data_IF_904702742831
#
_entry.id   IF_904702742831
#
_cell.length_a   1.000
_cell.length_b   1.000
_cell.length_c   1.000
_cell.angle_alpha   90.00
_cell.angle_beta   90.00
_cell.angle_gamma   90.00
#
_symmetry.space_group_name_H-M   'P 1'
#
loop_
_entity.id
_entity.type
_entity.pdbx_description
1 polymer ?
#
# COMPACT_ATOMS: atom_id res chain seq x y z
N UNK A 1 6.39 -27.50 80.37
CA UNK A 1 7.04 -27.86 79.78
C UNK A 1 6.05 -27.73 78.06
N UNK A 2 7.23 -27.15 77.10
CA UNK A 2 7.16 -26.98 75.48
C UNK A 2 5.94 -26.07 75.29
N UNK A 3 6.49 -24.80 74.21
CA UNK A 3 5.92 -23.77 73.56
C UNK A 3 4.98 -24.06 72.98
N UNK A 4 4.13 -22.83 72.28
CA UNK A 4 3.62 -22.45 71.00
C UNK A 4 4.07 -20.71 71.16
N UNK A 5 4.81 -20.34 70.54
CA UNK A 5 5.18 -18.97 69.62
C UNK A 5 4.21 -18.67 68.70
N UNK A 6 3.25 -18.08 68.37
CA UNK A 6 2.75 -17.82 67.31
C UNK A 6 3.27 -16.83 66.57
N UNK A 7 3.94 -16.83 65.52
CA UNK A 7 4.60 -15.56 64.72
C UNK A 7 2.98 -14.90 64.06
N UNK A 8 2.64 -13.83 64.34
CA UNK A 8 1.36 -13.33 63.12
C UNK A 8 2.10 -12.66 62.43
N UNK A 9 2.39 -13.12 60.90
CA UNK A 9 2.71 -12.77 60.08
C UNK A 9 1.27 -11.67 59.50
N UNK A 10 1.66 -10.70 59.18
CA UNK A 10 0.99 -9.58 58.32
C UNK A 10 1.54 -9.76 57.06
N UNK A 11 0.28 -10.24 56.23
CA UNK A 11 0.25 -9.93 54.87
C UNK A 11 -0.15 -8.46 54.49
N UNK A 12 0.89 -7.40 54.37
CA UNK A 12 0.88 -6.32 53.58
C UNK A 12 0.19 -7.13 51.99
N UNK A 13 -0.97 -6.53 52.61
CA UNK A 13 -1.74 -6.51 50.41
C UNK A 13 -1.43 -5.25 50.23
N UNK A 14 -1.05 -5.20 48.87
CA UNK A 14 -0.65 -4.52 47.83
C UNK A 14 -1.80 -4.53 47.17
N UNK A 15 -2.90 -3.43 47.24
CA UNK A 15 -4.14 -3.25 46.49
C UNK A 15 -3.28 -2.41 45.60
N UNK A 16 -3.24 -3.08 43.89
CA UNK A 16 -2.47 -2.01 42.84
C UNK A 16 -3.69 -1.50 42.25
N UNK A 17 -4.04 -0.62 42.52
CA UNK A 17 -5.24 0.21 41.74
C UNK A 17 -5.10 -0.02 40.34
N UNK A 18 -5.36 -1.11 39.75
CA UNK A 18 -5.91 -0.58 38.45
C UNK A 18 -6.11 0.20 37.79
N UNK A 19 -5.62 1.61 37.35
CA UNK A 19 -5.48 2.63 37.20
C UNK A 19 -6.65 2.20 35.64
N UNK A 20 -7.98 2.04 35.34
CA UNK A 20 -8.58 1.84 34.00
C UNK A 20 -8.25 3.40 33.44
N UNK A 21 -7.28 3.11 32.63
CA UNK A 21 -7.00 4.31 31.69
C UNK A 21 -8.48 5.19 30.94
N UNK A 22 -9.07 6.10 31.15
CA UNK A 22 -10.28 6.49 30.67
C UNK A 22 -10.19 6.21 29.23
N UNK A 23 -11.26 5.71 28.03
CA UNK A 23 -11.18 5.51 26.98
C UNK A 23 -10.61 7.06 26.66
N UNK A 24 -9.76 6.96 25.60
CA UNK A 24 -9.34 7.84 25.04
C UNK A 24 -10.82 8.89 24.10
N UNK A 25 -10.39 9.70 24.04
CA UNK A 25 -11.12 10.84 22.80
C UNK A 25 -11.13 9.77 21.74
N UNK A 26 -11.99 9.35 21.34
CA UNK A 26 -11.65 8.95 19.50
C UNK A 26 -11.23 9.75 18.92
N UNK A 27 -10.50 9.35 18.54
CA UNK A 27 -9.39 10.01 17.33
C UNK A 27 -10.29 10.36 15.60
N UNK A 28 -9.92 11.73 15.62
CA UNK A 28 -10.83 12.42 14.40
C UNK A 28 -10.51 11.47 13.42
N UNK A 29 -11.74 10.63 13.02
CA UNK A 29 -11.88 10.09 12.12
C UNK A 29 -12.11 10.19 10.61
N UNK A 30 -11.44 9.86 9.62
CA UNK A 30 -11.51 10.54 8.19
C UNK A 30 -12.82 9.67 7.37
N UNK A 31 -12.93 9.96 6.18
CA UNK A 31 -14.27 9.37 5.69
C UNK A 31 -13.82 7.74 5.05
N UNK A 32 -14.72 6.96 5.17
CA UNK A 32 -14.61 5.46 4.57
C UNK A 32 -14.64 5.45 2.94
N UNK A 33 -13.48 4.94 2.59
CA UNK A 33 -13.55 4.52 1.36
C UNK A 33 -13.88 3.03 0.89
N UNK A 34 -14.05 2.96 0.04
CA UNK A 34 -14.53 1.17 -0.19
C UNK A 34 -13.89 0.30 -1.37
N UNK A 35 -13.61 -0.36 -1.82
CA UNK A 35 -13.58 -1.03 -2.89
C UNK A 35 -15.09 -1.91 -3.04
N UNK A 36 -16.20 -1.52 -3.28
CA UNK A 36 -17.29 -1.77 -4.18
C UNK A 36 -17.33 -3.02 -3.89
N UNK A 37 -18.20 -4.05 -3.64
CA UNK A 37 -18.53 -5.63 -4.31
C UNK A 37 -19.26 -5.75 -5.95
N UNK A 38 -18.38 -6.52 -6.68
CA UNK A 38 -18.78 -6.61 -8.00
C UNK A 38 -20.45 -7.16 -8.22
N UNK A 39 -21.06 -6.27 -8.73
CA UNK A 39 -22.48 -6.40 -9.06
C UNK A 39 -22.61 -6.68 -10.72
N UNK A 40 -22.86 -7.92 -10.87
CA UNK A 40 -23.32 -8.07 -12.69
C UNK A 40 -23.67 -7.17 -13.62
N UNK A 41 -24.97 -6.99 -13.04
CA UNK A 41 -25.96 -5.97 -13.58
C UNK A 41 -25.52 -4.44 -13.41
N UNK A 42 -24.70 -3.92 -12.70
CA UNK A 42 -24.19 -2.76 -12.37
C UNK A 42 -22.65 -2.45 -12.81
N UNK A 43 -22.03 -3.54 -12.63
CA UNK A 43 -20.46 -3.75 -13.44
C UNK A 43 -20.03 -4.23 -14.45
N UNK A 44 -20.36 -3.78 -15.46
CA UNK A 44 -19.53 -4.12 -16.58
C UNK A 44 -18.28 -4.06 -16.47
N UNK A 45 -17.11 -5.28 -16.86
CA UNK A 45 -16.04 -4.96 -17.04
C UNK A 45 -15.26 -4.17 -17.77
N UNK A 46 -15.73 -2.56 -17.69
CA UNK A 46 -15.35 -1.36 -18.19
C UNK A 46 -15.01 0.10 -17.23
N UNK A 47 -14.77 1.00 -17.19
CA UNK A 47 -13.96 2.08 -16.70
C UNK A 47 -15.67 3.01 -16.14
N UNK A 48 -15.62 2.89 -15.23
CA UNK A 48 -16.34 4.42 -14.51
C UNK A 48 -16.18 5.60 -15.38
N UNK A 49 -17.08 5.88 -16.33
CA UNK A 49 -16.86 7.05 -16.73
C UNK A 49 -16.78 8.27 -15.93
N UNK A 50 -15.98 9.35 -16.66
CA UNK A 50 -15.37 10.88 -15.58
C UNK A 50 -13.79 10.83 -15.14
N UNK A 51 -13.59 12.18 -15.36
CA UNK A 51 -12.19 12.27 -14.68
C UNK A 51 -12.07 12.34 -13.49
N UNK A 52 -11.05 12.51 -13.19
CA UNK A 52 -10.53 12.45 -11.46
C UNK A 52 -9.98 13.87 -11.68
N UNK A 53 -9.98 14.46 -10.44
CA UNK A 53 -9.11 16.64 -10.52
C UNK A 53 -8.60 16.02 -8.59
N UNK A 54 -7.67 16.93 -8.75
CA UNK A 54 -7.53 17.09 -7.26
C UNK A 54 -7.92 17.89 -6.38
N UNK A 55 -8.38 17.94 -5.59
CA UNK A 55 -9.01 18.70 -4.78
C UNK A 55 -8.44 19.51 -3.13
N UNK A 56 -7.09 19.47 -3.26
CA UNK A 56 -6.50 20.32 -2.08
C UNK A 56 -6.03 19.85 -1.36
N UNK A 57 -5.86 18.58 -0.81
CA UNK A 57 -5.56 17.32 0.18
C UNK A 57 -4.30 16.70 0.20
N UNK A 58 -3.97 16.58 1.01
CA UNK A 58 -2.05 15.92 0.91
C UNK A 58 -2.36 14.48 0.45
N UNK A 59 -1.18 14.28 -0.45
CA UNK A 59 -0.49 12.47 -0.67
C UNK A 59 0.00 12.32 -0.52
N UNK A 60 0.58 10.72 -0.56
CA UNK A 60 1.74 10.48 -0.34
C UNK A 60 2.47 10.31 -0.95
N UNK A 61 3.29 11.59 -1.32
CA UNK A 61 4.21 12.13 -2.53
C UNK A 61 5.76 11.16 -2.47
N UNK A 62 6.42 10.94 -1.12
CA UNK A 62 7.06 10.55 -1.32
C UNK A 62 7.35 8.97 -1.13
N UNK A 63 8.44 8.14 -0.19
CA UNK A 63 8.23 7.08 0.39
C UNK A 63 7.07 6.59 0.86
N UNK A 64 6.80 5.34 0.47
CA UNK A 64 5.59 4.75 1.08
C UNK A 64 5.67 3.97 2.22
N UNK A 65 5.63 3.76 3.41
CA UNK A 65 5.93 2.31 3.88
C UNK A 65 4.79 1.28 4.05
N UNK A 66 4.48 -0.22 4.38
CA UNK A 66 3.58 -0.68 4.23
C UNK A 66 3.39 -2.07 5.36
N UNK A 67 2.75 -1.54 6.25
CA UNK A 67 2.83 -2.58 7.38
C UNK A 67 1.62 -3.40 7.30
N UNK A 68 1.95 -4.63 7.98
CA UNK A 68 0.74 -5.51 7.62
C UNK A 68 0.44 -6.14 9.15
N UNK A 69 -0.54 -6.44 9.83
CA UNK A 69 -1.56 -6.76 11.18
C UNK A 69 -2.20 -7.65 10.27
N UNK A 70 -1.83 -8.49 10.59
CA UNK A 70 -2.28 -10.31 10.68
C UNK A 70 -3.15 -10.83 11.66
N UNK A 71 -4.37 -10.35 11.54
CA UNK A 71 -5.34 -10.23 12.26
C UNK A 71 -6.11 -11.83 12.85
N UNK A 72 -5.90 -12.28 13.50
CA UNK A 72 -7.08 -14.14 13.95
C UNK A 72 -5.86 -14.77 13.09
N UNK A 73 -6.04 -16.00 12.82
CA UNK A 73 -5.61 -17.35 12.52
C UNK A 73 -5.25 -17.63 11.27
N UNK A 74 -3.67 -17.42 10.67
CA UNK A 74 -3.10 -17.27 9.18
C UNK A 74 -1.96 -18.30 9.15
N UNK A 75 -2.99 -19.49 9.46
CA UNK A 75 -2.17 -20.97 9.62
C UNK A 75 -1.29 -21.02 8.44
N UNK A 76 -1.33 -20.81 6.91
CA UNK A 76 -0.96 -21.12 6.14
C UNK A 76 -0.33 -20.20 5.38
N UNK A 77 1.30 -20.38 5.43
CA UNK A 77 2.45 -19.53 5.45
C UNK A 77 2.24 -19.01 3.78
N UNK A 78 2.20 -19.78 2.89
CA UNK A 78 2.23 -19.61 1.59
C UNK A 78 1.15 -17.91 1.29
N UNK A 79 -0.20 -18.03 2.28
CA UNK A 79 -0.97 -17.12 2.03
C UNK A 79 -0.16 -15.89 2.53
N UNK A 80 0.95 -15.42 3.63
CA UNK A 80 1.52 -14.61 3.33
C UNK A 80 2.47 -14.30 2.88
N UNK A 81 2.65 -15.41 2.25
CA UNK A 81 4.23 -15.19 1.03
C UNK A 81 3.76 -14.50 -0.02
N UNK A 82 2.35 -14.36 -0.49
CA UNK A 82 1.85 -14.05 -1.36
C UNK A 82 1.70 -12.66 -1.41
N UNK A 83 1.01 -12.50 0.15
CA UNK A 83 0.55 -10.75 0.11
C UNK A 83 1.69 -9.79 0.54
N UNK A 84 2.84 -10.59 0.87
CA UNK A 84 3.95 -10.05 1.60
C UNK A 84 4.72 -9.71 0.11
N UNK A 85 4.60 -10.65 -0.76
CA UNK A 85 5.95 -10.46 -1.92
C UNK A 85 5.24 -9.02 -2.19
N UNK A 86 3.60 -8.90 -2.79
CA UNK A 86 3.08 -8.14 -3.60
C UNK A 86 3.60 -6.62 -2.99
N UNK A 87 3.38 -6.43 -1.98
CA UNK A 87 3.62 -4.95 -0.91
C UNK A 87 5.19 -5.01 -1.33
N UNK A 88 6.18 -5.72 -1.27
CA UNK A 88 7.43 -5.74 -1.18
C UNK A 88 8.10 -5.33 -2.29
N UNK A 89 7.13 -5.57 -3.71
CA UNK A 89 7.76 -5.75 -5.18
C UNK A 89 6.55 -4.74 -5.66
N UNK A 90 5.91 -4.55 -5.68
CA UNK A 90 4.47 -3.63 -6.55
C UNK A 90 5.50 -2.21 -6.77
N UNK A 91 6.02 -1.62 -5.81
CA UNK A 91 6.65 -0.32 -6.17
C UNK A 91 7.68 -0.42 -7.42
N UNK A 92 7.73 -1.37 -7.75
CA UNK A 92 9.01 -1.77 -8.68
C UNK A 92 8.21 -2.43 -10.15
N UNK A 93 7.25 -1.65 -10.50
CA UNK A 93 6.31 -2.32 -11.51
C UNK A 93 5.74 -1.01 -12.42
N UNK A 94 5.45 -1.24 -13.50
CA UNK A 94 5.14 -0.20 -14.20
C UNK A 94 3.46 -0.20 -13.87
N UNK A 95 3.09 -0.92 -12.82
CA UNK A 95 1.75 -0.53 -12.67
C UNK A 95 1.80 0.50 -11.43
N UNK A 96 2.75 0.53 -10.54
CA UNK A 96 3.31 1.82 -9.91
C UNK A 96 3.01 3.05 -10.21
N UNK A 97 3.96 3.28 -11.50
CA UNK A 97 4.05 3.99 -12.42
C UNK A 97 3.07 4.60 -12.49
N UNK A 98 1.98 4.43 -12.21
CA UNK A 98 0.18 5.14 -12.74
C UNK A 98 0.17 6.13 -11.40
N UNK A 99 0.60 5.81 -10.04
CA UNK A 99 0.90 6.59 -9.40
C UNK A 99 1.41 7.85 -9.29
N UNK A 100 2.74 7.64 -9.97
CA UNK A 100 3.30 8.88 -10.40
C UNK A 100 2.79 9.90 -11.09
N UNK A 101 1.78 9.41 -11.66
CA UNK A 101 0.71 10.63 -12.85
C UNK A 101 0.15 11.70 -11.53
N UNK A 102 0.07 11.20 -10.62
CA UNK A 102 -0.72 11.95 -8.78
C UNK A 102 0.12 13.07 -8.41
N UNK A 103 -0.24 13.73 -7.55
CA UNK A 103 0.59 15.46 -7.10
C UNK A 103 -0.58 15.65 -6.56
N UNK A 104 0.30 16.45 -5.63
CA UNK A 104 -0.72 17.14 -4.41
C UNK A 104 0.07 18.45 -4.98
N UNK A 105 -0.76 19.58 -4.51
CA UNK A 105 -0.04 21.22 -4.76
C UNK A 105 -0.90 22.00 -3.70
N UNK A 106 -0.50 21.89 -2.22
CA UNK A 106 -1.09 22.28 -0.95
C UNK A 106 -1.09 23.91 -1.49
N UNK A 107 -1.96 24.49 -0.51
CA UNK A 107 -1.64 26.00 -0.42
C UNK A 107 0.12 26.94 -0.08
N UNK A 108 0.07 27.44 -0.89
CA UNK A 108 1.39 28.28 -0.93
C UNK A 108 2.51 27.45 -1.17
N UNK A 109 2.73 26.16 -1.89
CA UNK A 109 3.15 25.22 -2.27
C UNK A 109 3.86 24.91 -3.74
N UNK A 110 4.31 24.51 -3.89
CA UNK A 110 5.12 23.75 -5.76
C UNK A 110 4.22 22.21 -6.25
N UNK A 111 4.28 22.46 -6.53
CA UNK A 111 3.33 20.87 -7.74
C UNK A 111 4.51 19.78 -6.85
N UNK A 112 3.82 18.84 -6.39
CA UNK A 112 4.82 17.53 -5.98
C UNK A 112 4.10 16.23 -6.33
N UNK A 113 4.81 15.47 -7.19
CA UNK A 113 4.51 14.47 -7.49
C UNK A 113 4.65 13.04 -6.91
N UNK A 114 4.28 12.34 -6.87
CA UNK A 114 4.07 10.98 -6.40
C UNK A 114 5.42 10.35 -6.65
N UNK A 115 6.71 10.15 -6.14
CA UNK A 115 7.95 9.59 -6.14
C UNK A 115 7.91 7.83 -5.91
N UNK A 116 7.61 7.46 -4.54
CA UNK A 116 7.64 6.34 -3.99
C UNK A 116 9.15 6.77 -3.55
N UNK A 117 10.15 5.23 -3.34
CA UNK A 117 9.30 3.77 -3.60
C UNK A 117 8.07 3.36 -2.38
N UNK A 118 7.66 2.60 -2.74
CA UNK A 118 7.38 1.76 -1.61
C UNK A 118 7.73 0.55 -0.98
N UNK A 119 7.47 0.76 0.20
CA UNK A 119 8.45 -0.53 1.01
C UNK A 119 7.50 -1.18 1.89
N UNK A 120 7.84 -2.43 2.01
CA UNK A 120 7.04 -3.27 2.78
C UNK A 120 8.39 -3.44 3.89
N UNK A 121 7.76 -2.84 4.72
CA UNK A 121 8.57 -2.83 6.37
C UNK A 121 8.55 -3.91 7.19
N UNK A 122 7.55 -4.03 7.52
CA UNK A 122 6.76 -5.16 8.59
C UNK A 122 5.30 -6.09 8.82
N UNK A 123 5.67 -6.99 8.80
CA UNK A 123 4.49 -7.36 9.77
C UNK A 123 4.53 -8.24 11.03
N UNK A 124 3.34 -8.14 11.89
CA UNK A 124 2.68 -8.36 13.03
C UNK A 124 1.54 -9.54 12.64
N UNK A 125 1.84 -10.08 14.23
CA UNK A 125 0.36 -10.84 14.22
C UNK A 125 -0.55 -10.32 15.69
N UNK A 126 -1.75 -10.29 15.43
CA UNK A 126 -2.89 -10.61 16.30
C UNK A 126 -3.80 -11.18 16.05
N UNK A 127 -2.64 -12.95 16.58
CA UNK A 127 -3.11 -14.15 16.86
C UNK A 127 -4.58 -14.50 17.68
N UNK A 128 -4.41 -13.68 18.89
CA UNK A 128 -5.55 -13.84 19.71
C UNK A 128 -6.62 -13.29 19.89
N UNK A 129 -6.83 -12.82 18.48
CA UNK A 129 -7.93 -11.95 18.64
C UNK A 129 -8.58 -11.00 19.12
N UNK A 130 -7.55 -9.93 19.42
CA UNK A 130 -7.36 -8.67 20.02
C UNK A 130 -8.57 -8.17 20.77
N UNK A 131 -10.26 -7.35 19.75
CA UNK A 131 -11.06 -7.08 19.76
C UNK A 131 -11.90 -8.41 19.61
N UNK A 132 -11.40 -9.70 19.53
CA UNK A 132 -12.92 -10.72 19.01
C UNK A 132 -13.21 -11.07 17.70
N UNK A 133 -14.12 -12.25 17.14
CA UNK A 133 -14.05 -12.37 15.80
C UNK A 133 -14.58 -11.34 15.04
N UNK A 134 -15.32 -10.51 15.95
CA UNK A 134 -17.00 -9.62 15.32
C UNK A 134 -15.93 -8.20 15.45
N UNK A 135 -15.61 -7.65 14.59
CA UNK A 135 -15.31 -5.94 14.34
C UNK A 135 -15.92 -4.83 13.58
N UNK A 136 -15.94 -4.06 14.65
CA UNK A 136 -16.64 -2.62 13.95
C UNK A 136 -15.42 -1.63 13.51
N UNK A 137 -15.74 -1.13 12.80
CA UNK A 137 -15.04 0.13 11.96
C UNK A 137 -13.64 0.79 12.64
N UNK A 138 -14.71 0.91 14.35
CA UNK A 138 -14.06 1.20 15.40
C UNK A 138 -13.10 0.49 16.45
N UNK A 139 -13.50 -1.07 16.13
CA UNK A 139 -12.63 -1.85 16.71
C UNK A 139 -10.98 -2.14 15.37
N UNK A 140 -10.98 -1.84 14.37
CA UNK A 140 -10.19 -2.05 13.46
C UNK A 140 -8.99 -0.59 14.28
N UNK A 141 -9.67 0.46 13.69
CA UNK A 141 -8.67 1.91 14.50
C UNK A 141 -7.95 1.35 15.92
N UNK A 142 -8.94 0.39 16.64
CA UNK A 142 -8.09 0.47 17.86
C UNK A 142 -7.34 -0.71 17.76
N UNK A 143 -7.60 -1.31 16.83
CA UNK A 143 -6.22 -2.93 17.11
C UNK A 143 -5.06 -1.84 16.37
N UNK A 144 -4.98 -1.16 15.26
CA UNK A 144 -4.03 -0.22 14.93
C UNK A 144 -3.18 0.48 16.04
N UNK A 145 -4.16 1.15 16.56
CA UNK A 145 -3.52 1.91 17.69
C UNK A 145 -2.54 1.69 18.94
N UNK A 146 -3.64 0.07 19.20
CA UNK A 146 -2.49 -0.79 19.74
C UNK A 146 -1.45 -1.22 19.62
N UNK A 147 -1.11 -1.38 18.45
CA UNK A 147 0.10 -1.73 18.04
C UNK A 147 1.23 -0.67 17.94
N UNK A 148 0.68 0.12 17.55
CA UNK A 148 1.33 1.35 17.40
C UNK A 148 1.74 2.10 19.14
N UNK A 149 0.78 2.21 19.74
CA UNK A 149 1.13 2.21 21.36
C UNK A 149 2.07 1.52 21.89
N UNK A 150 1.63 0.20 22.05
CA UNK A 150 2.91 -1.39 22.10
C UNK A 150 3.86 -1.18 21.91
N UNK A 151 4.37 -0.17 20.70
CA UNK A 151 5.62 -0.65 20.06
C UNK A 151 6.11 -1.53 19.13
N UNK A 152 4.86 -2.04 18.88
CA UNK A 152 4.80 -3.54 17.64
C UNK A 152 5.59 -2.79 16.11
N UNK A 153 4.78 -1.77 16.28
CA UNK A 153 4.64 -1.23 14.99
C UNK A 153 4.99 0.30 15.38
N UNK A 154 6.44 0.96 14.29
CA UNK A 154 6.42 2.48 14.22
C UNK A 154 5.19 3.55 14.39
N UNK A 155 5.12 4.70 14.61
CA UNK A 155 4.28 5.37 14.56
C UNK A 155 5.16 6.02 12.81
N UNK A 156 3.90 5.98 12.11
CA UNK A 156 4.62 6.14 10.58
C UNK A 156 3.55 7.17 9.73
N UNK A 157 3.70 8.58 9.81
CA UNK A 157 3.07 9.50 8.72
C UNK A 157 3.34 9.14 7.38
N UNK A 158 4.24 8.31 6.73
CA UNK A 158 4.52 7.87 5.40
C UNK A 158 3.56 6.34 5.64
N UNK A 159 3.22 5.73 6.37
CA UNK A 159 3.15 4.12 6.74
C UNK A 159 1.54 4.57 6.21
N UNK A 160 0.93 3.32 5.32
CA UNK A 160 0.10 2.54 5.54
C UNK A 160 -0.21 1.48 6.38
N UNK A 161 -1.17 0.96 7.45
CA UNK A 161 -1.40 -0.04 8.38
C UNK A 161 -2.41 -0.62 7.51
N UNK A 162 -2.02 -2.00 6.83
CA UNK A 162 -3.33 -2.59 6.95
C UNK A 162 -3.51 -4.34 7.77
N UNK A 163 -4.89 -3.95 8.17
CA UNK A 163 -5.22 -4.92 8.86
C UNK A 163 -5.99 -6.16 8.01
N UNK A 164 -5.34 -7.29 8.30
CA UNK A 164 -5.16 -8.14 7.12
C UNK A 164 -6.27 -9.65 7.99
N UNK A 165 -7.64 -9.34 7.92
CA UNK A 165 -8.60 -10.24 9.08
C UNK A 165 -8.69 -11.94 8.23
N UNK A 166 -8.10 -13.07 9.07
CA UNK A 166 -8.69 -14.60 8.70
C UNK A 166 -10.02 -14.79 8.43
N UNK A 167 -9.74 -15.96 7.47
CA UNK A 167 -11.53 -16.21 7.29
C UNK A 167 -12.53 -15.75 8.09
N UNK A 168 -12.22 -16.37 8.76
CA UNK A 168 -13.04 -16.65 10.56
C UNK A 168 -13.70 -15.18 11.10
N UNK A 169 -13.10 -14.00 10.80
CA UNK A 169 -13.33 -12.93 11.15
C UNK A 169 -14.50 -12.28 10.35
N UNK A 170 -15.66 -11.51 11.04
CA UNK A 170 -17.08 -10.91 10.30
C UNK A 170 -16.48 -9.83 10.93
N UNK A 171 -16.25 -8.68 9.86
CA UNK A 171 -16.27 -7.21 9.89
C UNK A 171 -17.76 -6.37 9.67
N UNK A 172 -18.40 -6.55 10.67
CA UNK A 172 -19.60 -6.07 10.87
C UNK A 172 -20.30 -5.00 10.34
N UNK A 173 -19.52 -3.99 9.52
CA UNK A 173 -19.71 -2.50 8.90
C UNK A 173 -20.15 -3.10 7.56
N UNK A 174 -19.87 -4.16 6.84
CA UNK A 174 -20.38 -4.90 5.47
C UNK A 174 -19.31 -5.47 4.25
N UNK A 175 -18.29 -5.83 5.23
CA UNK A 175 -17.05 -6.76 4.16
C UNK A 175 -17.84 -7.90 3.60
N UNK A 176 -17.79 -8.08 2.20
CA UNK A 176 -17.75 -9.44 1.79
C UNK A 176 -19.65 -9.45 1.30
N UNK A 177 -20.34 -8.31 1.90
CA UNK A 177 -21.97 -7.66 1.55
C UNK A 177 -22.14 -6.60 0.36
N UNK A 178 -21.13 -5.36 1.07
CA UNK A 178 -21.33 -4.46 0.32
C UNK A 178 -19.78 -3.79 -0.44
N UNK A 179 -18.87 -4.42 0.41
CA UNK A 179 -17.36 -4.28 0.25
C UNK A 179 -16.13 -4.79 0.25
N UNK A 180 -15.40 -4.66 -0.56
CA UNK A 180 -13.95 -5.96 -0.79
C UNK A 180 -12.75 -5.32 0.41
N UNK A 181 -12.67 -4.67 0.89
CA UNK A 181 -12.06 -3.75 1.35
C UNK A 181 -12.01 -2.27 1.85
N UNK A 182 -11.64 -1.41 2.41
CA UNK A 182 -11.55 0.08 2.61
C UNK A 182 -10.08 0.31 3.01
N UNK A 183 -10.37 1.73 3.20
CA UNK A 183 -9.20 2.86 3.46
C UNK A 183 -9.97 3.86 4.00
N UNK A 184 -9.16 4.41 5.09
CA UNK A 184 -9.07 5.86 5.91
C UNK A 184 -8.44 6.39 6.89
N UNK A 185 -8.55 7.46 7.17
CA UNK A 185 -7.07 8.03 8.13
C UNK A 185 -7.90 8.23 9.55
N UNK A 186 -6.99 7.86 10.83
CA UNK A 186 -7.48 8.64 12.02
C UNK A 186 -5.48 9.04 12.70
N UNK A 187 -6.35 10.21 13.73
CA UNK A 187 -4.92 11.07 14.24
C UNK A 187 -5.04 10.07 15.48
N UNK A 188 -3.53 9.87 15.67
CA UNK A 188 -3.25 9.37 16.77
C UNK A 188 -2.19 10.40 17.20
N UNK A 189 -2.91 11.46 18.38
CA UNK A 189 -2.43 13.01 18.63
C UNK A 189 -2.36 13.61 17.74
N UNK A 190 -1.48 13.93 17.53
CA UNK A 190 -1.34 14.83 16.73
C UNK A 190 -0.57 14.10 15.07
N UNK A 191 -0.55 12.83 15.19
CA UNK A 191 0.16 12.50 13.59
C UNK A 191 -1.05 11.88 13.05
N UNK A 192 -1.17 11.94 11.81
CA UNK A 192 -2.10 11.55 10.84
C UNK A 192 -2.10 9.96 10.43
N UNK A 193 -2.85 9.21 10.60
CA UNK A 193 -2.80 7.51 10.37
C UNK A 193 -3.25 7.14 9.47
N UNK A 194 -2.46 6.63 8.27
CA UNK A 194 -3.43 5.98 7.11
C UNK A 194 -3.61 4.62 7.48
N UNK A 195 -4.79 3.97 7.47
CA UNK A 195 -5.08 2.88 7.12
C UNK A 195 -5.70 1.77 6.25
N UNK A 196 -5.85 0.55 5.85
CA UNK A 196 -6.76 -0.32 5.52
C UNK A 196 -7.15 -1.64 5.78
N UNK A 197 -8.29 -1.81 6.02
CA UNK A 197 -8.95 -2.96 5.84
C UNK A 197 -9.07 -4.03 5.07
N UNK A 198 -8.56 -5.03 4.77
CA UNK A 198 -8.84 -6.42 3.64
C UNK A 198 -8.81 -7.61 4.33
N UNK A 199 -10.04 -8.10 4.55
CA UNK A 199 -10.33 -9.68 4.85
C UNK A 199 -10.01 -10.54 3.90
N UNK A 200 -9.49 -12.03 4.46
CA UNK A 200 -9.64 -13.07 3.37
C UNK A 200 -11.19 -13.15 2.63
N UNK A 201 -11.15 -13.06 1.19
CA UNK A 201 -12.74 -13.03 0.76
C UNK A 201 -13.38 -14.75 0.32
N UNK A 202 -12.38 -15.19 0.76
CA UNK A 202 -12.94 -16.66 0.46
C UNK A 202 -14.21 -17.03 0.72
N UNK A 203 -14.87 -16.68 1.74
CA UNK A 203 -16.43 -16.37 1.79
C UNK A 203 -17.20 -15.72 0.57
N UNK A 204 -16.49 -14.93 -0.53
CA UNK A 204 -17.18 -14.03 -1.27
C UNK A 204 -16.45 -13.71 -2.80
N UNK A 205 -15.69 -14.74 -2.80
CA UNK A 205 -14.97 -14.65 -4.08
C UNK A 205 -15.55 -14.12 -5.18
N UNK A 206 -16.90 -14.41 -5.25
CA UNK A 206 -18.16 -14.62 -6.64
C UNK A 206 -18.21 -13.00 -6.74
N UNK A 207 -18.11 -11.93 -5.33
CA UNK A 207 -18.25 -10.51 -5.01
C UNK A 207 -16.73 -9.78 -5.07
N UNK A 208 -16.09 -10.25 -4.85
CA UNK A 208 -14.19 -9.65 -5.15
C UNK A 208 -13.36 -10.26 -5.56
N UNK A 209 -13.89 -11.46 -6.03
CA UNK A 209 -12.32 -11.81 -7.23
C UNK A 209 -13.28 -12.95 -8.34
N UNK A 210 -13.99 -12.35 -8.81
CA UNK A 210 -15.35 -12.95 -9.77
C UNK A 210 -14.90 -13.72 -10.75
N UNK A 211 -13.23 -13.97 -10.96
CA UNK A 211 -12.47 -13.85 -12.41
C UNK A 211 -11.94 -15.53 -11.92
N UNK A 212 -11.66 -15.61 -10.59
CA UNK A 212 -10.44 -16.72 -9.64
C UNK A 212 -11.35 -17.15 -9.07
N UNK A 213 -12.70 -17.67 -8.83
CA UNK A 213 -13.35 -17.82 -8.06
C UNK A 213 -13.42 -19.82 -7.80
N UNK A 214 -12.79 -20.28 -9.17
CA UNK A 214 -13.01 -21.73 -8.68
C UNK A 214 -11.10 -22.70 -8.43
N UNK A 215 -10.79 -21.53 -9.71
CA UNK A 215 -9.02 -21.79 -9.62
C UNK A 215 -8.20 -20.28 -9.66
N UNK A 216 -7.05 -20.59 -8.85
CA UNK A 216 -6.72 -19.44 -8.22
C UNK A 216 -5.18 -19.59 -8.61
N UNK A 217 -4.24 -18.51 -8.96
CA UNK A 217 -2.92 -18.64 -9.53
C UNK A 217 -1.47 -19.16 -8.33
N UNK A 218 -2.22 -19.22 -7.44
CA UNK A 218 -1.03 -19.63 -5.75
C UNK A 218 -1.81 -20.78 -5.10
N UNK A 219 -3.00 -21.04 -5.49
CA UNK A 219 -3.27 -22.09 -5.05
C UNK A 219 -4.21 -21.92 -3.36
N UNK A 220 -4.70 -20.42 -3.52
CA UNK A 220 -4.87 -19.66 -2.63
C UNK A 220 -6.12 -18.60 -2.82
N UNK A 221 -7.47 -19.09 -3.20
CA UNK A 221 -8.75 -18.34 -4.09
C UNK A 221 -9.06 -16.24 -3.19
N UNK A 222 -8.93 -16.92 -1.71
CA UNK A 222 -9.52 -16.00 -0.96
C UNK A 222 -7.97 -14.55 -1.22
N UNK A 223 -6.81 -15.16 -0.74
CA UNK A 223 -5.88 -14.57 -0.41
C UNK A 223 -5.27 -13.97 -2.06
N UNK A 224 -5.69 -14.67 -3.02
CA UNK A 224 -5.49 -13.77 -4.44
C UNK A 224 -6.59 -13.13 -5.19
N UNK A 225 -7.92 -12.90 -4.08
CA UNK A 225 -8.30 -11.87 -4.47
C UNK A 225 -8.21 -11.09 -3.59
N UNK A 226 -7.81 -11.06 -2.49
CA UNK A 226 -6.74 -10.05 -1.38
C UNK A 226 -5.83 -9.36 -2.23
N UNK A 227 -4.96 -9.79 -2.96
CA UNK A 227 -3.92 -9.17 -3.85
C UNK A 227 -4.33 -7.93 -4.86
N UNK A 228 -5.70 -8.02 -5.32
CA UNK A 228 -6.49 -7.04 -6.18
C UNK A 228 -7.06 -5.99 -5.18
N UNK A 229 -7.48 -6.16 -3.69
CA UNK A 229 -7.78 -5.41 -3.13
C UNK A 229 -7.09 -4.33 -2.63
N UNK A 230 -6.25 -5.75 -2.01
CA UNK A 230 -4.97 -4.55 -1.23
C UNK A 230 -4.26 -3.48 -2.37
N UNK A 231 -3.92 -3.81 -3.52
CA UNK A 231 -3.38 -2.80 -4.89
C UNK A 231 -4.22 -1.60 -4.44
N UNK A 232 -6.21 -1.91 -4.61
CA UNK A 232 -6.69 -0.89 -4.76
C UNK A 232 -6.90 -0.05 -3.53
N UNK A 233 -6.88 -0.56 -2.64
CA UNK A 233 -6.91 0.56 -0.91
C UNK A 233 -5.23 0.90 -1.15
N UNK A 234 -4.50 0.44 -1.37
CA UNK A 234 -2.67 1.01 -1.46
C UNK A 234 -2.74 2.74 -2.48
N UNK A 235 -3.45 2.42 -3.42
CA UNK A 235 -3.16 3.44 -4.51
C UNK A 235 -4.44 3.89 -4.19
N UNK A 236 -5.40 3.88 -3.65
CA UNK A 236 -6.58 5.49 -3.21
C UNK A 236 -5.76 5.98 -1.92
N UNK A 237 -4.90 4.87 -0.74
CA UNK A 237 -4.60 6.07 0.02
C UNK A 237 -3.09 6.06 -0.38
N UNK A 238 -2.93 6.31 -1.25
CA UNK A 238 -1.71 6.96 -1.76
C UNK A 238 -2.25 8.57 -2.54
N UNK A 239 -2.87 8.36 -3.26
CA UNK A 239 -3.53 9.19 -3.46
C UNK A 239 -4.88 10.32 -3.46
N UNK A 240 -5.06 9.91 -2.35
CA UNK A 240 -6.36 10.32 -1.46
C UNK A 240 -6.09 9.98 0.17
N UNK A 241 -5.01 9.97 0.68
CA UNK A 241 -4.42 9.38 1.75
C UNK A 241 -5.77 10.29 3.12
N UNK A 242 -6.28 11.04 3.13
CA UNK A 242 -7.32 11.74 3.97
C UNK A 242 -8.43 11.84 2.78
N UNK A 243 -9.44 10.69 3.12
CA UNK A 243 -10.06 10.94 2.12
C UNK A 243 -11.38 11.73 1.49
N UNK A 244 -11.92 11.89 0.55
CA UNK A 244 -12.62 13.26 -0.12
C UNK A 244 -11.36 14.52 -0.06
N UNK A 245 -10.24 14.48 0.10
CA UNK A 245 -9.53 15.59 -0.04
C UNK A 245 -8.28 15.92 -0.98
N UNK A 246 -8.02 14.55 -1.72
CA UNK A 246 -7.27 14.27 -2.81
C UNK A 246 -7.75 14.06 -4.08
N UNK A 247 -7.49 12.50 -4.99
CA UNK A 247 -7.86 13.06 -5.88
C UNK A 247 -9.66 12.11 -6.14
N UNK A 248 -10.12 12.77 -6.63
CA UNK A 248 -11.34 12.22 -7.02
C UNK A 248 -12.39 12.71 -8.50
N UNK A 249 -13.48 11.90 -8.72
CA UNK A 249 -14.04 12.70 -9.70
C UNK A 249 -15.61 13.35 -8.85
N UNK A 250 -16.16 13.99 -9.72
CA UNK A 250 -17.49 14.97 -8.99
C UNK A 250 -18.56 13.93 -8.42
N UNK A 251 -18.59 12.61 -8.59
CA UNK A 251 -19.16 11.52 -7.13
C UNK A 251 -18.21 10.96 -6.43
N UNK A 252 -17.09 10.94 -6.52
CA UNK A 252 -16.34 10.79 -4.95
C UNK A 252 -15.72 9.69 -5.44
N UNK A 253 -15.49 8.73 -6.88
CA UNK A 253 -15.02 7.71 -7.24
C UNK A 253 -13.32 8.26 -7.23
N UNK A 254 -12.16 7.58 -6.76
CA UNK A 254 -10.74 7.45 -6.38
C UNK A 254 -10.45 6.61 -7.60
N UNK A 255 -9.02 6.33 -7.76
CA UNK A 255 -8.68 6.34 -9.15
C UNK A 255 -8.65 4.46 -9.18
N UNK A 256 -8.37 3.88 -8.37
CA UNK A 256 -8.65 2.36 -8.49
C UNK A 256 -10.65 2.25 -8.59
N UNK A 257 -11.43 3.24 -7.58
CA UNK A 257 -12.73 2.85 -8.26
C UNK A 257 -12.94 2.92 -9.59
N UNK A 258 -12.23 3.56 -10.41
CA UNK A 258 -12.97 4.04 -11.62
C UNK A 258 -12.26 2.72 -12.16
N UNK A 259 -11.41 2.04 -12.08
CA UNK A 259 -11.24 0.91 -12.94
C UNK A 259 -11.34 -0.24 -12.07
N UNK A 260 -12.30 -0.65 -10.80
CA UNK A 260 -12.49 -1.51 -10.54
C UNK A 260 -13.22 -2.98 -11.22
N UNK A 261 -12.70 -3.89 -11.25
CA UNK A 261 -13.46 -5.37 -11.98
C UNK A 261 -12.33 -5.48 -13.20
N UNK A 262 -11.74 -4.15 -13.95
CA UNK A 262 -11.32 -4.12 -14.80
C UNK A 262 -10.18 -4.49 -15.39
N UNK A 263 -9.53 -5.45 -15.76
CA UNK A 263 -8.31 -6.57 -15.59
C UNK A 263 -7.86 -6.30 -17.03
N UNK A 264 -8.35 -5.76 -17.96
CA UNK A 264 -7.63 -5.21 -19.63
C UNK A 264 -7.00 -6.85 -19.70
N UNK A 265 -6.03 -6.47 -20.19
CA UNK A 265 -5.24 -7.92 -20.96
C UNK A 265 -5.12 -8.90 -20.13
N UNK A 266 -5.86 -10.48 -20.19
CA UNK A 266 -5.47 -11.38 -18.91
C UNK A 266 -4.41 -12.64 -19.61
N UNK A 267 -3.88 -13.04 -19.23
CA UNK A 267 -2.89 -14.64 -19.09
C UNK A 267 -3.97 -16.06 -18.47
N UNK A 268 -3.86 -17.46 -19.39
CA UNK A 268 -4.54 -17.86 -18.18
C UNK A 268 -3.58 -19.37 -18.10
N UNK A 269 -2.98 -19.68 -17.44
CA UNK A 269 -2.96 -20.60 -16.41
C UNK A 269 -3.45 -22.31 -16.47
N UNK A 270 -2.58 -23.36 -16.67
CA UNK A 270 -3.53 -24.76 -17.04
C UNK A 270 -4.38 -24.79 -16.50
N UNK A 271 -4.10 -24.35 -15.00
CA UNK A 271 -5.43 -24.74 -14.25
C UNK A 271 -6.43 -23.92 -14.41
N UNK A 272 -6.41 -23.03 -15.21
CA UNK A 272 -7.69 -22.20 -15.52
C UNK A 272 -7.67 -21.00 -14.70
N UNK A 273 -7.00 -20.80 -14.35
CA UNK A 273 -6.72 -19.82 -13.17
C UNK A 273 -6.41 -18.16 -14.28
N UNK A 274 -6.64 -16.92 -14.35
CA UNK A 274 -6.37 -15.81 -14.85
C UNK A 274 -5.37 -15.47 -13.87
N UNK A 275 -4.43 -14.19 -14.69
CA UNK A 275 -3.42 -13.74 -14.27
C UNK A 275 -2.98 -12.29 -15.09
N UNK A 276 -2.85 -11.20 -15.07
CA UNK A 276 -2.11 -10.01 -15.98
C UNK A 276 -1.15 -9.21 -15.57
N UNK A 277 -0.81 -9.62 -14.19
CA UNK A 277 0.61 -9.23 -13.66
C UNK A 277 1.41 -10.69 -12.99
N UNK A 278 2.62 -10.42 -13.05
CA UNK A 278 3.93 -11.23 -12.39
C UNK A 278 4.76 -10.78 -11.74
N UNK A 279 4.69 -10.47 -10.70
CA UNK A 279 5.73 -10.06 -9.55
C UNK A 279 6.59 -10.78 -8.61
N UNK A 280 7.75 -10.59 -9.11
CA UNK A 280 8.90 -11.56 -8.22
C UNK A 280 8.09 -13.30 -8.51
N UNK A 281 8.34 -13.47 -9.64
CA UNK A 281 7.36 -14.94 -9.68
C UNK A 281 6.27 -15.19 -9.35
N UNK A 282 5.44 -14.57 -8.50
CA UNK A 282 4.04 -14.74 -7.82
C UNK A 282 2.81 -14.35 -9.02
N UNK A 283 1.90 -14.92 -9.39
CA UNK A 283 0.77 -14.42 -10.72
C UNK A 283 0.25 -14.20 -9.75
N UNK A 284 -0.66 -12.28 -10.39
CA UNK A 284 -1.81 -12.04 -9.33
C UNK A 284 -3.00 -11.35 -10.80
N UNK A 285 -3.87 -11.70 -10.34
CA UNK A 285 -5.08 -10.76 -11.43
C UNK A 285 -5.27 -9.48 -10.43
N UNK A 286 -4.47 -8.31 -10.85
CA UNK A 286 -4.96 -6.66 -10.40
C UNK A 286 -6.10 -6.11 -11.24
N UNK A 287 -7.03 -5.53 -11.11
CA UNK A 287 -8.02 -4.60 -11.38
C UNK A 287 -6.56 -3.61 -12.04
N UNK A 288 -6.88 -2.92 -13.43
CA UNK A 288 -6.05 -1.94 -13.79
C UNK A 288 -6.01 -0.19 -12.84
N UNK A 289 -5.57 0.71 -13.05
CA UNK A 289 -5.78 2.08 -12.22
C UNK A 289 -5.79 3.21 -13.04
N UNK A 290 -6.60 3.77 -12.37
CA UNK A 290 -6.42 4.87 -13.51
C UNK A 290 -5.52 5.62 -13.32
N UNK A 291 -5.14 6.16 -14.73
CA UNK A 291 -4.13 7.03 -14.99
C UNK A 291 -4.16 8.51 -15.28
N UNK A 292 -3.89 9.33 -14.17
CA UNK A 292 -4.59 10.90 -13.87
C UNK A 292 -4.04 11.83 -15.16
N UNK A 293 -2.58 11.31 -16.35
CA UNK A 293 -2.29 12.07 -17.19
C UNK A 293 -3.03 11.89 -18.27
N UNK A 294 -3.73 10.40 -18.39
CA UNK A 294 -4.46 10.31 -20.23
C UNK A 294 -6.26 9.89 -19.41
N UNK A 295 -5.95 10.31 -18.14
CA UNK A 295 -7.64 10.16 -17.62
C UNK A 295 -8.42 8.77 -18.18
N UNK A 296 -7.72 7.69 -17.49
CA UNK A 296 -8.19 6.83 -18.02
C UNK A 296 -7.84 4.94 -17.47
N UNK A 297 -7.86 3.96 -17.37
CA UNK A 297 -7.40 2.79 -16.79
C UNK A 297 -6.59 1.99 -17.89
N UNK A 298 -5.30 1.49 -17.10
CA UNK A 298 -4.42 1.21 -17.94
C UNK A 298 -3.48 0.11 -16.29
N UNK A 299 -2.95 -0.99 -17.05
CA UNK A 299 -2.63 -2.24 -16.02
C UNK A 299 -1.13 -1.65 -15.54
N UNK A 300 -0.26 -0.63 -16.63
CA UNK A 300 0.99 -0.23 -15.91
C UNK A 300 1.10 1.58 -16.84
N UNK A 301 1.87 2.60 -16.42
CA UNK A 301 2.15 3.01 -17.22
C UNK A 301 3.95 3.57 -17.64
N UNK A 302 4.40 3.69 -18.56
CA UNK A 302 5.89 4.10 -18.85
C UNK A 302 6.22 5.27 -18.05
N UNK A 303 7.00 4.77 -17.25
CA UNK A 303 8.28 5.69 -15.95
C UNK A 303 8.29 7.06 -16.36
N UNK A 304 7.72 7.93 -15.68
CA UNK A 304 8.02 9.58 -16.30
C UNK A 304 9.57 9.75 -16.16
N UNK A 305 9.86 10.25 -17.37
CA UNK A 305 11.23 10.81 -17.49
C UNK A 305 12.22 11.49 -16.13
N UNK A 306 13.05 10.88 -15.42
CA UNK A 306 14.04 11.53 -14.75
C UNK A 306 14.13 12.53 -15.18
N UNK A 307 13.77 13.85 -14.68
CA UNK A 307 14.56 15.16 -14.75
C UNK A 307 15.79 14.88 -13.94
N UNK A 308 16.45 14.75 -15.00
CA UNK A 308 18.06 14.57 -14.22
C UNK A 308 18.13 15.93 -14.25
N UNK A 309 19.12 16.47 -13.14
CA UNK A 309 19.08 17.92 -13.21
C UNK A 309 20.85 17.79 -13.23
N UNK A 310 20.66 17.73 -14.94
CA UNK A 310 22.08 18.24 -15.34
C UNK A 310 22.12 19.46 -14.44
N UNK A 311 23.16 19.29 -13.58
CA UNK A 311 24.48 20.04 -13.24
C UNK A 311 25.45 20.21 -14.39
N UNK A 312 24.89 21.61 -15.17
CA UNK A 312 26.31 22.18 -16.12
C UNK A 312 27.34 22.41 -15.33
N UNK A 313 28.17 21.08 -15.09
CA UNK A 313 29.72 21.00 -15.02
C UNK A 313 30.36 22.24 -16.33
N UNK A 314 30.46 23.57 -16.08
CA UNK A 314 31.22 24.25 -16.51
C UNK A 314 32.61 23.84 -16.60
N UNK A 315 33.10 23.66 -17.59
CA UNK A 315 34.37 22.92 -18.11
C UNK A 315 35.46 24.19 -17.66
N UNK A 316 36.46 24.03 -16.74
CA UNK A 316 37.73 25.08 -16.89
C UNK A 316 37.81 25.53 -17.72
N UNK A 317 37.56 26.68 -18.55
CA UNK A 317 38.30 27.01 -19.39
C UNK A 317 40.03 26.88 -19.07
N UNK A 318 40.47 26.22 -20.85
CA UNK A 318 42.22 25.53 -21.38
C UNK A 318 42.35 27.46 -21.69
N UNK A 319 43.87 27.46 -21.25
CA UNK A 319 44.81 28.71 -22.12
C UNK A 319 45.17 28.02 -23.24
N UNK A 320 45.07 28.27 -23.91
CA UNK A 320 46.16 28.01 -25.51
C UNK A 320 47.50 28.98 -25.15
N UNK A 321 48.24 27.51 -25.23
CA UNK A 321 50.10 27.85 -25.25
C UNK A 321 50.35 27.83 -26.95
N UNK A 322 51.03 28.45 -27.56
CA UNK A 322 51.24 28.52 -28.99
C UNK A 322 52.42 27.21 -29.17
N UNK A 323 52.23 27.21 -30.84
CA UNK A 323 52.48 25.86 -31.29
C UNK A 323 54.35 25.69 -30.99
N UNK A 324 54.50 24.98 -30.65
CA UNK A 324 55.85 24.18 -30.84
C UNK A 324 56.77 23.45 -32.43
N UNK A 325 57.55 24.17 -33.15
CA UNK A 325 57.87 23.67 -34.37
C UNK A 325 58.87 22.35 -34.39
N UNK A 326 58.76 21.75 -34.49
CA UNK A 326 60.22 20.57 -34.36
C UNK A 326 60.41 20.00 -35.92
N UNK A 327 61.63 19.92 -36.05
CA UNK A 327 62.32 19.87 -37.68
C UNK A 327 62.82 19.30 -37.54
N UNK A 328 62.47 18.55 -39.11
CA UNK A 328 63.19 16.72 -38.93
C UNK A 328 64.30 16.82 -40.18
N UNK A 329 65.60 16.06 -39.84
CA UNK A 329 66.60 16.54 -40.84
C UNK A 329 66.56 14.63 -41.13
N UNK A 330 66.37 14.65 -42.26
CA UNK A 330 66.85 13.21 -43.07
C UNK A 330 68.37 13.00 -43.30
N UNK A 331 68.96 11.18 -43.22
CA UNK A 331 70.22 11.43 -43.46
C UNK A 331 70.12 11.06 -44.60
N UNK A 332 71.19 11.09 -45.61
CA UNK A 332 71.89 11.15 -47.18
C UNK A 332 72.55 9.29 -46.99
N UNK A 333 71.92 8.85 -48.08
CA UNK A 333 72.33 6.93 -48.09
C UNK A 333 73.85 7.52 -49.56
N UNK A 334 74.58 7.30 -49.26
CA UNK A 334 75.96 7.05 -50.67
C UNK A 334 75.83 5.58 -51.14
N UNK A 335 75.31 5.91 -52.59
CA UNK A 335 76.00 4.25 -53.11
C UNK A 335 77.25 5.02 -54.63
N UNK A 336 77.95 4.22 -54.75
CA UNK A 336 79.24 4.52 -55.34
C UNK A 336 78.92 3.30 -57.09
N UNK A 337 78.44 4.25 -57.69
CA UNK A 337 79.91 3.83 -59.32
C UNK A 337 79.38 4.82 -60.62
#
# INVERSE_FOLDING_TARGET
>A
MVRLVLVASALLGFLAASAFAAPSVPPNIGSKKITAIFKPNLHTHAPIAGNIKYNGGPLLVGTVNIYYIYYGQWNKTSDRQILENLSSHIGETSYFDIEKTYYQQLAGKEKEYVTGPVNFIKSIDDAQYSKGKSLSDQDVIDVVTAHLNSGDLVTDENGIYFLLTSPDVDVTSGLCKQYCGYHNNFKLGAKDIKFALVGDLSNCLSACAPDNIKNSPNDSPGVDGMGSVITHEMMEAISDPDPASGWTDATGNENADKCAYVYGTVNTLHNGAKYNIDINGVKYLIQQNWNAAIQGCQLGASAPPTTSSSSSIIPPSSTSTGPIYTTSTSPIFTTSY
#
